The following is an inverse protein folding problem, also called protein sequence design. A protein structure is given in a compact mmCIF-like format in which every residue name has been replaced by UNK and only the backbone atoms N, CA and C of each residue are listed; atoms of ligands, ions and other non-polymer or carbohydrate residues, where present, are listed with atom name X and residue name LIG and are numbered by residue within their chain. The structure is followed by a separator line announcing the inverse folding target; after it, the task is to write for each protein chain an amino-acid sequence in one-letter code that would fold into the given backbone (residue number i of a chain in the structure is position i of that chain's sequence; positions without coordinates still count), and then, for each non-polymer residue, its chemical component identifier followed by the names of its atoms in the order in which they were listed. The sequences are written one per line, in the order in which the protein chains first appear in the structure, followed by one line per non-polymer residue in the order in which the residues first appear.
data_IF_634026997595
#
_entry.id   IF_634026997595
#
_cell.length_a   1.000
_cell.length_b   1.000
_cell.length_c   1.000
_cell.angle_alpha   90.00
_cell.angle_beta   90.00
_cell.angle_gamma   90.00
#
_symmetry.space_group_name_H-M   'P 1'
#
loop_
_entity.id
_entity.type
_entity.pdbx_description
1 polymer ?
#
# COMPACT_ATOMS: atom_id res chain seq x y z
N UNK A 1 -4.65 14.74 22.39
CA UNK A 1 -5.32 14.45 21.06
C UNK A 1 -6.04 13.71 20.86
N UNK A 2 -6.97 13.09 20.23
CA UNK A 2 -7.39 12.11 19.71
C UNK A 2 -6.48 11.06 19.04
N UNK A 3 -6.69 9.50 19.12
CA UNK A 3 -5.92 8.88 17.99
C UNK A 3 -6.54 7.09 18.42
N UNK A 4 -6.48 6.27 17.04
CA UNK A 4 -7.19 4.95 17.52
C UNK A 4 -5.94 4.73 18.25
N UNK A 5 -6.21 3.40 19.03
CA UNK A 5 -4.61 2.75 20.33
C UNK A 5 -5.09 1.66 20.12
N UNK A 6 -4.50 0.46 19.56
CA UNK A 6 -4.71 -0.85 20.53
C UNK A 6 -5.07 -1.04 21.59
N UNK A 7 -5.45 -1.69 21.84
CA UNK A 7 -5.91 -2.83 22.96
C UNK A 7 -5.14 -3.65 23.83
N UNK A 8 -5.45 -4.16 24.98
CA UNK A 8 -4.30 -5.10 25.30
C UNK A 8 -4.79 -6.58 24.20
N UNK A 9 -5.91 -6.78 23.66
CA UNK A 9 -6.60 -7.65 22.73
C UNK A 9 -5.97 -7.59 21.34
N UNK A 10 -5.25 -6.11 21.17
CA UNK A 10 -5.05 -5.84 19.53
C UNK A 10 -6.41 -5.06 19.16
N UNK A 11 -7.52 -4.45 19.62
CA UNK A 11 -8.65 -3.90 19.07
C UNK A 11 -8.51 -2.34 18.84
N UNK A 12 -8.97 -1.89 17.93
CA UNK A 12 -8.69 -0.58 18.10
C UNK A 12 -9.98 0.14 19.06
N UNK A 13 -9.24 1.18 19.05
CA UNK A 13 -10.38 2.28 20.18
C UNK A 13 -10.19 3.11 19.85
N UNK A 14 -10.84 4.18 20.12
CA UNK A 14 -10.73 6.37 20.20
C UNK A 14 -10.09 6.31 21.36
N UNK A 15 -9.01 6.77 21.63
CA UNK A 15 -8.29 7.29 22.51
C UNK A 15 -7.75 8.63 22.97
N UNK A 16 -8.00 9.34 24.32
CA UNK A 16 -7.12 10.71 24.27
C UNK A 16 -5.80 10.12 24.72
N UNK A 17 -5.28 10.65 24.15
CA UNK A 17 -3.46 10.80 24.38
C UNK A 17 -2.55 11.85 24.39
N UNK A 18 -1.39 11.48 24.68
CA UNK A 18 -0.90 13.14 25.08
C UNK A 18 -0.44 13.46 23.80
N UNK A 19 0.02 14.58 23.50
CA UNK A 19 0.45 15.25 22.16
C UNK A 19 1.92 14.29 21.87
N UNK A 20 2.19 14.33 21.04
CA UNK A 20 3.46 13.72 20.18
C UNK A 20 4.45 14.51 20.36
N UNK A 21 5.73 14.27 21.44
CA UNK A 21 6.87 15.23 21.90
C UNK A 21 8.30 14.38 21.16
N UNK A 22 9.06 15.26 21.27
CA UNK A 22 10.54 14.46 20.62
C UNK A 22 10.68 15.07 19.48
N UNK A 23 11.81 14.35 18.50
CA UNK A 23 12.43 15.10 17.13
C UNK A 23 11.48 14.60 16.38
N UNK A 24 11.81 15.41 15.02
CA UNK A 24 10.90 15.22 13.51
C UNK A 24 9.81 16.23 13.58
N UNK A 25 9.08 16.85 12.24
CA UNK A 25 8.33 17.52 11.92
C UNK A 25 7.00 17.08 12.73
N UNK A 26 6.39 18.27 13.19
CA UNK A 26 5.09 18.33 13.56
C UNK A 26 4.30 18.12 12.33
N UNK A 27 3.31 17.20 12.15
CA UNK A 27 2.27 17.04 10.99
C UNK A 27 0.80 16.93 11.83
N UNK A 28 0.26 17.67 11.18
CA UNK A 28 -1.60 17.99 11.79
C UNK A 28 -2.29 16.93 10.67
N UNK A 29 -2.50 15.41 11.15
CA UNK A 29 -3.13 14.97 9.99
C UNK A 29 -4.45 15.33 9.62
N UNK A 30 -4.43 15.44 8.19
CA UNK A 30 -5.95 15.59 7.32
C UNK A 30 -6.77 14.75 7.28
N UNK A 31 -5.90 13.43 6.57
CA UNK A 31 -6.43 12.55 6.04
C UNK A 31 -5.27 11.12 6.68
N UNK A 32 -5.95 9.79 6.82
CA UNK A 32 -5.33 8.55 6.80
C UNK A 32 -5.67 7.66 5.93
N UNK A 33 -5.23 6.95 5.37
CA UNK A 33 -5.89 5.90 4.38
C UNK A 33 -5.69 4.66 5.03
N UNK A 34 -7.05 3.33 4.97
CA UNK A 34 -6.72 2.04 5.70
C UNK A 34 -6.12 1.39 4.71
N UNK A 35 -4.86 0.84 5.09
CA UNK A 35 -4.21 -0.89 4.22
C UNK A 35 -4.65 -1.53 4.83
N UNK A 36 -4.34 -2.70 4.06
CA UNK A 36 -4.43 -4.12 4.22
C UNK A 36 -3.66 -4.47 5.29
N UNK A 37 -2.30 -4.07 5.55
CA UNK A 37 -1.17 -4.18 6.26
C UNK A 37 -1.87 -4.05 7.78
N UNK A 38 -2.67 -2.54 8.08
CA UNK A 38 -3.24 -2.56 8.85
C UNK A 38 -3.71 -3.31 9.68
N UNK A 39 -4.94 -3.91 8.49
CA UNK A 39 -5.92 -4.82 9.45
C UNK A 39 -4.86 -5.82 10.06
N UNK A 40 -4.25 -6.48 9.01
CA UNK A 40 -3.04 -7.52 9.58
C UNK A 40 -2.77 -7.84 10.54
N UNK A 41 -2.40 -6.47 11.51
CA UNK A 41 -1.89 -6.12 12.59
C UNK A 41 -2.92 -6.12 13.55
N UNK A 42 -3.90 -5.91 13.64
CA UNK A 42 -5.12 -6.06 14.33
C UNK A 42 -4.97 -7.32 14.99
N UNK A 43 -5.28 -7.38 16.24
CA UNK A 43 -5.01 -8.60 17.57
C UNK A 43 -3.68 -9.06 17.11
N UNK A 44 -2.50 -8.55 16.58
CA UNK A 44 -1.13 -9.27 16.58
C UNK A 44 -0.38 -8.11 17.06
N UNK A 45 -0.09 -6.58 17.02
CA UNK A 45 0.60 -5.72 17.63
C UNK A 45 0.51 -5.38 18.83
N UNK A 46 1.46 -4.63 19.48
CA UNK A 46 1.56 -4.82 21.15
C UNK A 46 0.09 -3.70 21.40
N UNK A 47 -0.39 -3.69 22.01
CA UNK A 47 -0.95 -2.71 23.30
C UNK A 47 -0.79 -1.28 22.93
N UNK A 48 -1.15 -0.21 23.09
CA UNK A 48 -1.32 1.38 22.64
C UNK A 48 -0.29 1.37 21.08
N UNK A 49 -0.20 0.64 20.57
CA UNK A 49 0.28 1.01 19.26
C UNK A 49 -0.79 2.07 18.51
N UNK A 50 -1.07 2.91 17.50
CA UNK A 50 -1.36 3.37 16.71
C UNK A 50 -1.01 3.08 15.16
N UNK A 51 -1.66 2.56 14.20
CA UNK A 51 -1.44 2.00 13.19
C UNK A 51 -1.69 3.44 12.38
N UNK A 52 -1.69 3.27 11.25
CA UNK A 52 -2.09 4.13 9.95
C UNK A 52 -0.59 4.90 9.05
N UNK A 53 -0.55 4.44 7.97
CA UNK A 53 0.87 5.21 7.34
C UNK A 53 0.75 5.63 5.86
N UNK A 54 -0.73 5.51 5.35
CA UNK A 54 -1.00 6.21 4.36
C UNK A 54 -1.67 7.89 4.89
N UNK A 55 -0.52 8.82 4.66
CA UNK A 55 -1.02 10.03 5.58
C UNK A 55 -1.60 11.45 4.43
N UNK A 56 -2.21 12.14 4.64
CA UNK A 56 -2.02 13.41 4.01
C UNK A 56 -1.85 14.27 5.07
N UNK A 57 -1.42 15.40 5.62
CA UNK A 57 -1.26 16.30 6.53
C UNK A 57 -0.51 17.71 6.43
N UNK A 58 -0.77 18.49 7.22
CA UNK A 58 -0.23 19.75 7.25
C UNK A 58 0.80 19.71 8.30
N UNK A 59 1.87 20.75 7.62
CA UNK A 59 3.05 21.32 8.57
C UNK A 59 2.47 22.59 9.60
N UNK A 60 3.04 23.01 10.19
CA UNK A 60 2.70 23.99 11.24
C UNK A 60 3.13 25.18 10.39
N UNK A 61 3.50 25.65 9.22
CA UNK A 61 3.68 26.71 8.99
C UNK A 61 2.71 26.34 7.44
N UNK A 62 1.82 25.72 7.21
CA UNK A 62 0.79 25.88 6.22
C UNK A 62 1.07 24.66 5.09
N UNK A 63 2.26 24.22 4.81
CA UNK A 63 2.76 23.29 4.05
C UNK A 63 2.00 21.87 4.16
N UNK A 64 1.46 21.74 2.85
CA UNK A 64 0.67 20.95 2.93
C UNK A 64 1.95 19.30 2.61
N UNK A 65 1.46 18.35 3.25
CA UNK A 65 2.90 17.20 2.76
C UNK A 65 2.08 15.52 2.92
N UNK A 66 2.77 14.67 2.61
CA UNK A 66 2.59 13.52 2.89
C UNK A 66 3.73 12.72 3.41
N UNK A 67 3.68 11.55 4.27
CA UNK A 67 4.47 11.31 5.19
C UNK A 67 4.82 10.19 4.62
N UNK A 68 6.25 9.87 4.75
CA UNK A 68 7.43 9.08 4.38
C UNK A 68 7.26 7.69 5.74
N UNK A 69 6.61 6.68 6.24
CA UNK A 69 7.09 6.05 7.26
C UNK A 69 8.08 5.23 7.49
N UNK A 70 8.32 5.46 6.15
CA UNK A 70 9.98 4.00 6.12
C UNK A 70 11.24 5.11 5.49
N UNK A 71 12.16 4.94 6.07
CA UNK A 71 13.32 5.45 5.64
C UNK A 71 14.78 5.01 5.43
N UNK A 72 15.18 4.62 4.02
CA UNK A 72 16.43 3.72 4.76
C UNK A 72 17.74 4.74 4.95
N UNK A 73 18.65 4.01 5.60
CA UNK A 73 19.94 5.27 6.05
C UNK A 73 21.11 5.56 4.99
N UNK A 74 20.48 4.71 3.65
CA UNK A 74 21.23 5.17 2.68
C UNK A 74 22.66 4.93 2.50
N UNK A 75 23.69 4.63 3.05
CA UNK A 75 24.86 4.15 3.50
C UNK A 75 25.49 2.89 3.91
N UNK A 76 24.73 1.70 4.59
CA UNK A 76 24.52 0.37 4.49
C UNK A 76 25.08 -0.04 3.75
N UNK A 77 25.24 -1.66 3.25
CA UNK A 77 25.68 -2.38 1.95
C UNK A 77 24.68 -2.76 1.61
N UNK A 78 23.00 -3.17 2.31
CA UNK A 78 21.83 -3.23 1.71
C UNK A 78 21.30 -1.90 0.93
N UNK A 79 21.38 -0.92 1.55
CA UNK A 79 21.58 0.65 0.75
C UNK A 79 22.05 0.54 -0.27
N UNK A 80 23.32 0.37 -0.06
CA UNK A 80 24.57 0.58 -1.94
C UNK A 80 24.06 -0.36 -2.63
N UNK A 81 23.68 -1.67 -2.17
CA UNK A 81 23.57 -2.89 -3.23
C UNK A 81 21.97 -2.57 -3.73
N UNK A 82 21.09 -1.44 -3.26
CA UNK A 82 19.95 -1.23 -4.00
C UNK A 82 18.70 -2.18 -3.32
N UNK A 83 18.85 -2.79 -1.89
CA UNK A 83 18.09 -3.40 -1.16
C UNK A 83 17.41 -2.27 0.07
N UNK A 84 17.39 -1.30 -0.29
CA UNK A 84 17.23 -0.33 0.83
C UNK A 84 15.72 -0.62 1.57
N UNK A 85 14.72 -1.29 1.10
CA UNK A 85 13.81 -1.92 2.51
C UNK A 85 13.69 -2.88 3.20
N UNK A 86 15.22 -3.67 2.59
CA UNK A 86 16.27 -4.02 3.89
C UNK A 86 17.11 -3.79 4.76
N UNK A 87 16.99 -2.47 4.45
CA UNK A 87 18.12 -1.62 5.25
C UNK A 87 17.24 -1.74 7.08
N UNK A 88 18.20 -2.22 7.44
CA UNK A 88 17.94 -2.18 8.86
C UNK A 88 17.23 -0.85 9.37
N UNK A 89 17.27 0.29 9.68
CA UNK A 89 16.40 1.59 9.40
C UNK A 89 15.59 1.87 8.91
N UNK A 90 15.26 1.27 7.83
CA UNK A 90 13.99 1.52 7.28
C UNK A 90 12.81 0.98 7.40
N UNK A 91 13.60 -0.30 8.54
CA UNK A 91 12.30 -1.49 9.28
C UNK A 91 11.99 -0.44 10.70
N UNK A 92 12.77 0.44 11.57
CA UNK A 92 12.16 1.52 12.16
C UNK A 92 11.32 2.41 11.41
N UNK A 93 10.35 2.46 12.20
CA UNK A 93 9.16 3.41 12.48
C UNK A 93 9.75 5.16 12.32
N UNK A 94 9.45 5.77 11.30
CA UNK A 94 10.09 7.14 11.17
C UNK A 94 8.86 8.06 11.62
N UNK A 95 7.74 7.63 12.22
CA UNK A 95 6.49 8.29 12.79
C UNK A 95 6.32 7.72 14.51
N UNK A 96 5.67 8.92 15.42
CA UNK A 96 5.16 8.75 15.98
C UNK A 96 4.21 9.97 16.54
N UNK A 97 2.74 9.19 17.17
CA UNK A 97 2.00 7.75 16.95
C UNK A 97 1.92 7.83 15.56
N UNK A 98 1.75 6.70 15.09
CA UNK A 98 0.90 6.47 13.71
C UNK A 98 -0.37 7.53 13.25
N UNK A 99 -0.64 7.10 11.87
CA UNK A 99 -1.53 7.80 11.19
C UNK A 99 -3.13 7.91 11.90
N UNK A 100 -3.64 7.30 12.28
CA UNK A 100 -4.81 7.07 13.02
C UNK A 100 -4.91 8.02 14.20
N UNK A 101 -4.48 9.57 14.25
CA UNK A 101 -4.31 10.17 15.27
C UNK A 101 -4.68 11.77 14.59
N UNK A 102 -5.43 12.71 15.43
CA UNK A 102 -4.97 14.15 14.99
C UNK A 102 -3.44 14.62 14.79
N UNK A 103 -2.29 14.30 14.98
CA UNK A 103 -0.65 14.69 15.48
C UNK A 103 0.16 13.42 15.01
N UNK A 104 0.87 13.80 14.93
CA UNK A 104 2.03 12.31 14.97
C UNK A 104 3.42 13.63 14.62
N UNK A 105 4.27 13.10 14.81
CA UNK A 105 6.03 13.44 14.75
C UNK A 105 6.12 12.83 13.41
N UNK A 106 7.43 12.89 12.47
CA UNK A 106 7.46 12.54 11.57
C UNK A 106 9.33 12.97 11.60
N UNK A 107 10.16 12.09 11.08
CA UNK A 107 11.36 12.51 10.07
C UNK A 107 11.44 12.64 9.13
N UNK A 108 10.59 12.12 8.04
CA UNK A 108 10.74 12.73 6.75
C UNK A 108 9.28 13.10 6.07
N UNK A 109 9.10 14.25 5.78
CA UNK A 109 7.79 14.53 4.57
C UNK A 109 7.65 14.87 3.55
N UNK A 110 7.11 14.55 2.12
CA UNK A 110 7.35 15.24 0.87
C UNK A 110 6.23 16.09 0.80
N UNK A 111 6.68 17.14 0.34
CA UNK A 111 5.46 18.50 -0.25
C UNK A 111 4.41 18.02 -1.07
N UNK A 112 3.39 18.59 -0.67
CA UNK A 112 2.38 17.95 -1.81
C UNK A 112 1.73 18.72 -2.50
N UNK A 113 1.12 19.65 -4.16
CA UNK A 113 1.19 20.57 -4.29
C UNK A 113 -0.84 20.35 -4.43
N UNK A 114 -1.07 21.71 -4.03
CA UNK A 114 -2.14 22.71 -4.19
C UNK A 114 -3.26 21.55 -4.35
N UNK A 115 -2.98 21.18 -5.44
CA UNK A 115 -4.04 20.87 -6.86
C UNK A 115 -4.57 19.08 -6.11
N UNK A 116 -3.60 18.76 -5.24
CA UNK A 116 -4.12 17.38 -5.05
C UNK A 116 -4.39 17.58 -3.36
N UNK A 117 -5.93 16.93 -3.86
CA UNK A 117 -6.47 17.77 -2.22
C UNK A 117 -6.13 16.26 -1.22
N UNK A 118 -6.58 16.25 0.46
CA UNK A 118 -6.30 15.23 1.09
C UNK A 118 -6.55 13.92 1.04
N UNK A 119 -7.96 13.92 -0.21
CA UNK A 119 -8.40 11.97 -0.14
C UNK A 119 -7.58 11.83 -1.34
N UNK A 120 -6.56 12.59 -2.38
CA UNK A 120 -6.33 11.88 -3.55
C UNK A 120 -4.57 11.88 -2.89
N UNK A 121 -4.13 12.65 -1.57
CA UNK A 121 -3.15 12.47 -1.39
C UNK A 121 -2.94 11.43 -0.65
N UNK A 122 -3.45 10.50 0.19
CA UNK A 122 -3.55 9.29 0.67
C UNK A 122 -3.09 8.18 -0.33
N UNK A 123 -3.41 8.87 -1.78
CA UNK A 123 -2.90 7.55 -2.32
C UNK A 123 -1.30 7.46 -2.84
N UNK A 124 -0.71 8.39 -2.41
CA UNK A 124 0.79 8.93 -2.75
C UNK A 124 1.47 7.29 -2.24
N UNK A 125 1.25 7.06 -0.83
CA UNK A 125 1.92 5.96 -0.28
C UNK A 125 2.15 4.35 -1.11
N UNK A 126 0.74 4.17 -1.34
CA UNK A 126 0.32 3.23 -2.35
C UNK A 126 0.91 3.30 -3.35
N UNK A 127 0.86 4.20 -3.83
CA UNK A 127 0.93 4.60 -5.42
C UNK A 127 2.82 4.19 -5.61
N UNK A 128 3.46 4.93 -4.24
CA UNK A 128 4.65 4.96 -4.11
C UNK A 128 5.42 3.25 -4.37
N UNK A 129 4.64 2.88 -3.61
CA UNK A 129 4.92 1.09 -3.16
C UNK A 129 4.54 0.40 -4.45
N UNK A 130 3.76 0.89 -5.70
CA UNK A 130 3.14 0.15 -6.93
C UNK A 130 4.31 0.66 -7.96
N UNK A 131 4.49 1.63 -7.90
CA UNK A 131 6.13 2.10 -8.96
C UNK A 131 7.16 1.45 -8.87
N UNK A 132 7.34 1.51 -7.50
CA UNK A 132 8.70 0.59 -6.80
C UNK A 132 8.55 -0.91 -7.63
N UNK A 133 7.35 -1.77 -7.01
CA UNK A 133 6.82 -2.80 -7.44
C UNK A 133 7.02 -3.13 -9.14
N UNK A 134 6.48 -2.06 -9.51
CA UNK A 134 6.20 -2.11 -11.14
C UNK A 134 8.10 -1.99 -12.09
N UNK A 135 8.97 -1.89 -11.13
CA UNK A 135 10.33 -2.13 -11.85
C UNK A 135 10.66 -3.76 -11.33
N UNK A 136 10.13 -3.84 -10.92
CA UNK A 136 10.60 -5.56 -10.69
C UNK A 136 9.11 -6.55 -11.70
N UNK A 137 8.61 -6.07 -12.30
CA UNK A 137 7.46 -6.74 -13.12
C UNK A 137 8.58 -6.93 -15.01
N UNK A 138 8.44 -7.79 -14.99
CA UNK A 138 8.68 -7.82 -16.79
C UNK A 138 7.61 -7.09 -17.87
N UNK A 139 8.54 -6.70 -18.89
CA UNK A 139 7.55 -6.32 -19.72
C UNK A 139 6.78 -7.42 -20.55
N UNK A 140 5.07 -6.36 -20.99
CA UNK A 140 4.85 -7.57 -21.91
C UNK A 140 3.39 -8.07 -21.23
N UNK A 141 2.65 -9.38 -21.25
CA UNK A 141 1.96 -9.53 -20.90
C UNK A 141 1.71 -9.90 -19.44
N UNK A 142 1.14 -9.42 -18.42
CA UNK A 142 1.27 -9.04 -16.68
C UNK A 142 -0.20 -8.97 -16.69
N UNK A 143 -0.56 -10.42 -15.47
CA UNK A 143 -1.69 -10.45 -14.93
C UNK A 143 -1.40 -10.06 -13.37
N UNK A 144 -2.72 -9.15 -12.97
CA UNK A 144 -2.81 -8.71 -11.21
C UNK A 144 -3.89 -9.03 -10.88
N UNK A 145 -3.38 -9.92 -9.87
CA UNK A 145 -3.92 -11.21 -8.68
C UNK A 145 -4.35 -10.13 -7.88
N UNK A 146 -6.37 -9.62 -7.70
CA UNK A 146 -7.02 -8.92 -6.70
C UNK A 146 -7.23 -8.06 -7.91
N UNK A 147 -8.57 -7.11 -7.43
CA UNK A 147 -9.14 -5.85 -7.78
C UNK A 147 -9.48 -5.14 -6.90
N UNK A 148 -8.24 -4.78 -5.40
CA UNK A 148 -8.90 -3.69 -4.48
C UNK A 148 -8.17 -2.44 -4.91
N UNK A 149 -8.39 -1.65 -4.29
CA UNK A 149 -7.77 -0.27 -4.37
C UNK A 149 -6.55 0.27 -5.03
N UNK A 150 -5.60 -0.69 -4.56
CA UNK A 150 -3.78 -0.48 -5.23
C UNK A 150 -3.64 -1.72 -6.97
N UNK A 151 -4.60 -2.24 -6.83
CA UNK A 151 -4.63 -3.07 -8.23
C UNK A 151 -4.75 -1.83 -9.42
N UNK A 152 -5.97 -1.32 -9.04
CA UNK A 152 -6.43 -0.12 -9.88
C UNK A 152 -5.07 0.76 -10.08
N UNK A 153 -4.30 1.34 -9.63
CA UNK A 153 -2.87 1.66 -9.52
C UNK A 153 -1.91 0.91 -10.42
N UNK A 154 -2.34 -0.15 -9.79
CA UNK A 154 -1.21 -1.20 -10.55
C UNK A 154 -1.78 -1.31 -12.36
N UNK A 155 -3.14 -1.55 -12.62
CA UNK A 155 -3.36 -1.92 -13.86
C UNK A 155 -2.73 -0.69 -14.70
N UNK A 156 -3.23 0.40 -14.07
CA UNK A 156 -3.25 2.04 -14.80
C UNK A 156 -1.53 2.76 -14.71
N UNK A 157 -1.18 2.16 -13.79
CA UNK A 157 0.58 2.16 -14.53
C UNK A 157 1.36 1.44 -15.35
N UNK A 158 1.16 -0.39 -15.30
CA UNK A 158 1.44 -1.07 -16.38
C UNK A 158 0.34 -0.56 -17.77
N UNK A 159 -0.53 -0.52 -17.68
CA UNK A 159 -1.02 0.24 -19.19
C UNK A 159 -0.39 1.45 -19.93
N UNK A 160 -0.04 2.31 -19.09
CA UNK A 160 0.85 3.74 -19.19
C UNK A 160 2.43 3.25 -19.75
N UNK A 161 2.78 2.13 -19.01
CA UNK A 161 4.37 1.56 -19.55
C UNK A 161 4.36 0.89 -20.99
N UNK A 162 2.62 0.31 -21.53
CA UNK A 162 3.03 -0.35 -22.44
C UNK A 162 2.89 -1.46 -22.47
N UNK A 163 2.30 -1.88 -21.13
CA UNK A 163 2.30 -3.74 -21.15
C UNK A 163 0.64 -4.16 -21.36
N UNK A 164 0.31 -5.58 -21.99
CA UNK A 164 -0.82 -5.94 -21.73
C UNK A 164 -0.99 -6.13 -20.46
N UNK A 165 -2.13 -5.98 -19.74
CA UNK A 165 -2.37 -6.21 -18.23
C UNK A 165 -3.79 -6.99 -18.17
N UNK A 166 -3.86 -8.09 -18.07
CA UNK A 166 -5.05 -9.05 -17.04
C UNK A 166 -5.56 -9.12 -15.77
N UNK A 167 -6.65 -8.75 -15.68
CA UNK A 167 -6.78 -9.38 -14.14
C UNK A 167 -7.51 -10.41 -13.46
N UNK A 168 -7.36 -10.67 -12.08
CA UNK A 168 -8.00 -11.86 -11.65
C UNK A 168 -8.80 -11.78 -10.28
N UNK A 169 -10.25 -11.39 -10.26
CA UNK A 169 -10.57 -11.56 -8.86
C UNK A 169 -11.77 -11.67 -8.52
N UNK A 170 -12.18 -12.71 -7.55
CA UNK A 170 -13.52 -13.53 -7.55
C UNK A 170 -15.09 -12.14 -7.45
N UNK A 171 -14.76 -11.11 -7.39
CA UNK A 171 -16.05 -10.26 -7.25
C UNK A 171 -15.84 -9.46 -8.23
N UNK A 172 -16.79 -9.59 -9.65
CA UNK A 172 -17.64 -9.04 -10.25
C UNK A 172 -17.44 -7.82 -10.67
N UNK A 173 -18.04 -7.46 -9.58
CA UNK A 173 -17.88 -5.91 -9.81
C UNK A 173 -16.50 -5.15 -9.47
N UNK A 174 -15.78 -5.66 -8.82
CA UNK A 174 -14.30 -5.36 -8.83
C UNK A 174 -13.77 -5.38 -10.10
N UNK A 175 -13.42 -6.54 -10.57
CA UNK A 175 -13.33 -6.82 -11.93
C UNK A 175 -13.63 -5.94 -12.85
N UNK A 176 -15.36 -5.74 -12.94
CA UNK A 176 -15.17 -4.37 -13.96
C UNK A 176 -14.96 -3.27 -13.97
N UNK A 177 -14.48 -2.93 -13.08
CA UNK A 177 -13.67 -1.66 -12.93
C UNK A 177 -12.54 -1.58 -13.13
N UNK A 178 -11.79 -2.77 -13.22
CA UNK A 178 -10.71 -3.20 -13.48
C UNK A 178 -10.50 -2.75 -14.94
N UNK A 179 -11.61 -3.66 -15.81
CA UNK A 179 -11.82 -3.69 -17.16
C UNK A 179 -11.94 -2.62 -17.97
N UNK A 180 -12.77 -1.36 -16.97
CA UNK A 180 -13.43 0.38 -17.40
C UNK A 180 -11.66 1.01 -17.24
N UNK A 181 -10.90 0.23 -17.03
CA UNK A 181 -9.35 0.99 -16.92
C UNK A 181 -8.87 0.76 -18.05
N UNK A 182 -8.93 -0.18 -18.93
CA UNK A 182 -8.69 -1.18 -20.21
C UNK A 182 -7.37 -2.31 -19.71
N UNK A 183 -7.94 -2.83 -18.37
CA UNK A 183 -7.19 -4.40 -18.34
C UNK A 183 -8.35 -5.15 -19.46
N UNK A 184 -7.73 -6.18 -19.57
CA UNK A 184 -8.49 -7.19 -20.25
C UNK A 184 -9.07 -8.50 -19.19
N UNK A 185 -9.99 -9.82 -20.16
CA UNK A 185 -10.06 -10.80 -18.88
C UNK A 185 -9.03 -11.48 -19.00
N UNK A 186 -8.38 -12.54 -17.95
CA UNK A 186 -7.47 -13.38 -18.01
C UNK A 186 -7.37 -13.88 -19.81
N UNK A 187 -5.84 -14.17 -20.25
CA UNK A 187 -5.50 -14.91 -21.22
C UNK A 187 -4.34 -15.48 -20.57
N UNK A 188 -4.42 -16.72 -20.72
CA UNK A 188 -3.21 -18.00 -20.30
C UNK A 188 -2.41 -18.25 -21.25
N UNK A 189 -0.92 -17.83 -21.57
CA UNK A 189 0.16 -18.13 -20.43
C UNK A 189 0.30 -16.66 -20.34
N UNK A 190 0.82 -16.12 -19.22
CA UNK A 190 1.39 -14.75 -18.76
C UNK A 190 3.15 -14.59 -18.36
N UNK A 191 3.35 -13.87 -18.95
CA UNK A 191 4.77 -13.44 -19.01
C UNK A 191 5.15 -13.04 -17.29
N UNK A 192 4.27 -12.08 -16.55
CA UNK A 192 4.49 -12.12 -15.08
C UNK A 192 3.13 -12.16 -14.69
N UNK A 193 3.47 -12.20 -13.28
CA UNK A 193 2.24 -12.00 -12.38
C UNK A 193 2.47 -10.86 -11.19
N UNK A 194 1.65 -10.18 -10.53
CA UNK A 194 1.76 -9.24 -9.69
C UNK A 194 1.07 -9.98 -8.38
N UNK A 195 1.37 -10.36 -7.13
CA UNK A 195 0.26 -10.80 -6.25
C UNK A 195 -0.40 -9.65 -5.24
N UNK A 196 -1.27 -9.29 -5.24
CA UNK A 196 -1.96 -8.37 -4.40
C UNK A 196 -2.70 -8.89 -3.58
N UNK A 197 -3.69 -10.45 -3.54
CA UNK A 197 -4.17 -11.28 -2.97
C UNK A 197 -3.49 -12.48 -2.42
N UNK A 198 -2.90 -13.16 -1.15
CA UNK A 198 -2.49 -13.59 -1.29
C UNK A 198 -3.42 -15.11 -1.59
N UNK A 199 -4.31 -15.20 -1.03
CA UNK A 199 -5.36 -16.56 -1.98
C UNK A 199 -5.35 -16.88 -3.16
N UNK A 200 -4.63 -16.06 -4.27
CA UNK A 200 -4.61 -16.29 -5.18
C UNK A 200 -3.18 -16.87 -5.66
N UNK A 201 -2.25 -16.96 -4.88
CA UNK A 201 -0.85 -17.54 -5.07
C UNK A 201 -0.99 -18.67 -6.55
N UNK A 202 -1.20 -19.78 -6.03
CA UNK A 202 -1.03 -21.01 -6.81
C UNK A 202 -2.08 -20.35 -8.28
N UNK A 203 -2.59 -19.86 -8.38
CA UNK A 203 -3.69 -19.52 -9.34
C UNK A 203 -2.75 -18.69 -10.03
N UNK A 204 -1.87 -17.57 -9.90
CA UNK A 204 -0.71 -16.92 -10.62
C UNK A 204 0.24 -17.99 -10.89
N UNK A 205 0.93 -18.80 -9.79
CA UNK A 205 1.88 -19.59 -10.57
C UNK A 205 1.48 -20.90 -11.44
N UNK A 206 0.03 -21.35 -11.36
CA UNK A 206 -0.22 -22.03 -12.70
C UNK A 206 -0.11 -21.07 -13.85
N UNK A 207 -0.50 -19.86 -13.82
CA UNK A 207 -0.96 -19.06 -15.17
C UNK A 207 0.31 -18.67 -15.61
N UNK A 208 1.62 -18.50 -15.23
CA UNK A 208 2.48 -18.13 -15.47
C UNK A 208 3.39 -18.93 -16.53
N UNK A 209 3.94 -18.60 -17.74
CA UNK A 209 4.62 -19.19 -18.67
C UNK A 209 5.98 -19.68 -17.94
N UNK A 210 6.70 -20.48 -18.90
CA UNK A 210 7.87 -21.48 -18.67
C UNK A 210 8.85 -19.83 -18.52
N UNK A 211 9.96 -19.55 -17.26
CA UNK A 211 10.72 -18.58 -17.15
C UNK A 211 9.96 -16.89 -16.56
N UNK A 212 8.51 -17.02 -16.60
CA UNK A 212 7.97 -16.05 -15.98
C UNK A 212 8.20 -15.92 -14.18
N UNK A 213 7.89 -14.46 -14.19
CA UNK A 213 8.20 -13.91 -13.30
C UNK A 213 6.91 -13.59 -12.13
N UNK A 214 6.86 -14.07 -10.89
CA UNK A 214 6.11 -13.93 -10.25
C UNK A 214 6.44 -12.42 -8.96
N UNK A 215 5.83 -11.16 -8.93
CA UNK A 215 5.92 -10.17 -7.86
C UNK A 215 5.40 -10.61 -6.71
N UNK A 216 5.90 -10.30 -5.31
CA UNK A 216 4.57 -10.30 -4.53
C UNK A 216 4.93 -9.24 -3.88
N UNK A 217 3.91 -8.44 -3.75
CA UNK A 217 3.40 -7.08 -3.31
C UNK A 217 2.69 -7.56 -1.95
N UNK A 218 1.64 -8.43 -1.89
CA UNK A 218 1.37 -8.78 -0.63
C UNK A 218 2.01 -10.22 -0.19
N UNK A 219 2.13 -10.53 0.81
CA UNK A 219 2.57 -11.79 1.85
C UNK A 219 0.91 -12.10 2.83
N UNK A 220 0.97 -13.26 2.75
CA UNK A 220 -0.14 -13.95 3.70
C UNK A 220 0.70 -13.88 4.71
N UNK A 221 -0.59 -13.72 6.14
CA UNK A 221 -0.16 -13.36 7.42
C UNK A 221 0.30 -15.13 8.11
N UNK A 222 -0.19 -15.89 7.51
CA UNK A 222 -0.01 -16.92 7.91
C UNK A 222 0.53 -17.87 7.11
N UNK A 223 0.66 -19.66 6.96
CA UNK A 223 1.51 -20.31 5.97
C UNK A 223 0.55 -21.10 5.33
N UNK A 224 0.71 -20.53 3.78
CA UNK A 224 -0.17 -21.23 2.21
C UNK A 224 0.89 -22.05 1.87
N UNK A 225 0.06 -23.30 1.75
CA UNK A 225 0.10 -24.17 0.68
C UNK A 225 0.53 -23.76 -0.19
N UNK A 226 1.44 -23.85 -1.18
CA UNK A 226 2.56 -23.42 -2.06
C UNK A 226 3.03 -24.56 -3.08
N UNK A 227 2.44 -24.38 -4.11
CA UNK A 227 3.08 -25.30 -5.33
C UNK A 227 4.38 -25.06 -5.84
N UNK A 228 5.24 -25.66 -4.69
CA UNK A 228 6.36 -25.21 -5.54
C UNK A 228 7.02 -26.27 -6.70
N UNK A 229 6.51 -27.00 -7.07
CA UNK A 229 6.70 -28.22 -8.37
C UNK A 229 5.97 -26.90 -9.36
N UNK A 230 5.50 -26.23 -9.29
CA UNK A 230 5.43 -25.59 -10.51
C UNK A 230 6.72 -24.22 -11.00
N UNK A 231 6.77 -23.88 -9.45
CA UNK A 231 8.04 -22.99 -9.87
C UNK A 231 9.44 -23.71 -10.21
N UNK A 232 9.62 -24.94 -9.55
CA UNK A 232 10.39 -25.80 -10.02
C UNK A 232 10.46 -25.96 -11.46
N UNK A 233 9.15 -27.00 -12.16
CA UNK A 233 8.98 -27.35 -13.78
C UNK A 233 9.43 -26.33 -14.84
N UNK A 234 8.79 -25.05 -14.12
CA UNK A 234 8.44 -23.63 -15.24
C UNK A 234 9.77 -22.93 -14.99
N UNK A 235 10.65 -22.99 -14.41
CA UNK A 235 12.13 -22.35 -14.01
C UNK A 235 11.61 -21.09 -13.59
N UNK A 236 10.54 -20.60 -12.70
CA UNK A 236 9.88 -19.56 -12.49
C UNK A 236 10.48 -18.31 -11.40
N UNK A 237 11.08 -17.18 -11.48
CA UNK A 237 11.03 -16.30 -10.70
C UNK A 237 10.13 -15.59 -10.11
N UNK A 238 10.66 -15.72 -8.64
CA UNK A 238 9.63 -15.30 -7.32
C UNK A 238 10.75 -14.55 -6.72
N UNK A 239 9.71 -12.64 -6.80
CA UNK A 239 10.51 -11.85 -6.53
C UNK A 239 9.63 -10.75 -5.25
N UNK A 240 10.44 -10.68 -4.37
CA UNK A 240 9.46 -9.44 -3.10
C UNK A 240 9.36 -7.95 -3.53
N UNK A 241 8.44 -7.33 -3.07
CA UNK A 241 8.37 -5.86 -3.38
C UNK A 241 7.69 -5.56 -2.02
N UNK A 242 8.42 -4.71 -1.09
CA UNK A 242 7.79 -4.26 -0.21
C UNK A 242 7.96 -2.53 -0.16
N UNK A 243 7.33 -1.72 0.45
CA UNK A 243 7.29 -0.51 1.01
C UNK A 243 8.05 0.82 -0.48
N UNK A 244 8.19 1.76 -0.21
CA UNK A 244 8.65 2.61 -0.93
C UNK A 244 9.67 3.14 -0.56
N UNK A 245 10.42 3.71 -1.05
CA UNK A 245 11.90 4.68 -0.70
C UNK A 245 10.95 6.29 -0.79
N UNK A 246 11.74 7.52 -0.51
CA UNK A 246 11.54 9.09 -0.56
C UNK A 246 11.29 9.18 -2.15
N UNK A 247 12.11 9.05 -2.79
CA UNK A 247 11.65 9.06 -4.06
C UNK A 247 10.59 8.18 -5.00
N UNK A 248 10.35 7.30 -4.41
CA UNK A 248 9.06 6.58 -5.48
C UNK A 248 7.72 7.63 -4.88
N UNK A 249 7.96 8.35 -3.60
CA UNK A 249 7.09 9.09 -3.23
C UNK A 249 6.88 10.29 -3.50
N UNK A 250 8.08 11.04 -4.65
CA UNK A 250 7.82 12.21 -5.27
C UNK A 250 7.68 11.89 -6.54
N UNK A 251 7.70 10.45 -7.40
CA UNK A 251 7.18 9.92 -8.61
C UNK A 251 5.62 9.99 -8.41
N UNK A 252 5.15 9.33 -7.47
CA UNK A 252 3.82 9.53 -7.17
C UNK A 252 3.12 10.41 -7.23
N UNK A 253 3.57 11.35 -6.35
CA UNK A 253 3.19 12.85 -6.59
C UNK A 253 2.49 13.30 -7.95
N UNK A 254 3.82 12.81 -9.03
CA UNK A 254 3.95 13.49 -10.52
C UNK A 254 3.26 12.96 -10.77
N UNK A 255 2.89 11.78 -10.82
CA UNK A 255 1.78 10.89 -11.51
C UNK A 255 0.46 10.69 -11.26
N UNK A 256 -0.14 10.94 -10.22
CA UNK A 256 -1.05 11.13 -9.36
C UNK A 256 -2.40 11.73 -10.37
N UNK A 257 -2.09 12.98 -10.42
CA UNK A 257 -2.80 13.82 -11.39
C UNK A 257 -3.65 13.04 -12.69
N UNK A 258 -2.66 11.66 -12.86
CA UNK A 258 -2.70 11.61 -14.41
C UNK A 258 -3.72 10.04 -14.31
N UNK A 259 -3.68 10.19 -13.41
CA UNK A 259 -4.66 8.23 -12.49
C UNK A 259 -5.74 8.59 -12.30
N UNK A 260 -6.90 7.82 -12.52
CA UNK A 260 -8.36 7.71 -12.15
C UNK A 260 -8.03 6.67 -10.52
N UNK A 261 -8.60 7.63 -9.48
CA UNK A 261 -8.52 7.16 -8.01
C UNK A 261 -9.79 6.07 -7.86
N UNK A 262 -9.00 5.21 -7.38
CA UNK A 262 -10.36 4.07 -6.91
C UNK A 262 -10.96 5.46 -5.88
N UNK A 263 -12.91 4.92 -5.87
CA UNK A 263 -13.67 5.64 -5.03
C UNK A 263 -13.44 5.49 -3.50
N UNK A 264 -13.58 6.08 -2.64
CA UNK A 264 -12.58 6.73 -1.22
C UNK A 264 -14.10 6.65 -0.53
N UNK A 265 -14.03 6.12 0.65
CA UNK A 265 -15.48 6.20 1.79
C UNK A 265 -14.44 6.86 2.89
N UNK A 266 -15.02 8.20 2.93
CA UNK A 266 -14.38 8.94 3.95
C UNK A 266 -15.36 8.84 5.15
N UNK A 267 -14.51 8.83 6.52
CA UNK A 267 -15.22 8.69 7.75
C UNK A 267 -14.64 9.70 8.74
N UNK A 268 -14.99 10.26 10.06
CA UNK A 268 -14.07 10.65 10.92
C UNK A 268 -13.66 9.59 11.82
N UNK A 269 -12.74 9.88 12.34
CA UNK A 269 -12.12 8.75 13.54
C UNK A 269 -12.93 8.37 14.50
N UNK A 270 -13.95 8.71 14.95
CA UNK A 270 -14.85 8.36 15.91
C UNK A 270 -15.59 7.42 15.32
N UNK A 271 -15.83 6.79 13.69
CA UNK A 271 -16.26 5.84 13.17
C UNK A 271 -15.16 4.60 12.64
N UNK A 272 -14.15 4.38 13.38
CA UNK A 272 -13.39 3.85 13.18
C UNK A 272 -13.71 2.61 12.59
N UNK A 273 -14.58 1.68 13.75
CA UNK A 273 -14.94 0.37 13.21
C UNK A 273 -16.21 0.11 12.23
N UNK A 274 -17.16 0.90 11.72
CA UNK A 274 -17.95 1.06 10.72
C UNK A 274 -16.72 0.60 9.45
N UNK A 275 -15.85 1.62 9.33
CA UNK A 275 -15.08 1.78 8.06
C UNK A 275 -13.98 0.53 7.89
N UNK A 276 -13.99 -0.18 9.34
CA UNK A 276 -13.11 -1.11 9.11
C UNK A 276 -13.77 -2.41 8.85
N UNK A 277 -15.36 -2.41 9.28
CA UNK A 277 -16.29 -3.63 8.87
C UNK A 277 -16.26 -3.19 7.09
N UNK A 278 -16.85 -2.13 6.59
CA UNK A 278 -16.94 -1.72 5.58
C UNK A 278 -15.38 -2.12 4.64
N UNK A 279 -14.40 -1.97 4.93
CA UNK A 279 -13.17 -2.39 4.52
C UNK A 279 -13.17 -4.05 4.31
N UNK A 280 -13.46 -4.85 5.65
CA UNK A 280 -13.38 -6.23 5.29
C UNK A 280 -14.59 -6.97 4.91
N UNK A 281 -15.94 -6.29 4.94
CA UNK A 281 -16.74 -6.81 3.72
C UNK A 281 -16.57 -6.58 2.45
N UNK A 282 -15.52 -5.75 1.92
CA UNK A 282 -15.46 -5.32 0.55
C UNK A 282 -16.37 -4.12 0.13
N UNK A 283 -17.22 -4.24 1.10
CA UNK A 283 -18.01 -2.60 -0.05
C UNK A 283 -17.41 -1.45 -0.28
N UNK A 284 -16.27 -0.86 0.58
CA UNK A 284 -15.61 -0.12 0.22
C UNK A 284 -14.34 -0.15 -0.12
N UNK A 285 -13.61 -0.12 -1.13
CA UNK A 285 -12.43 0.09 -1.62
C UNK A 285 -11.49 0.41 -0.97
N UNK A 286 -11.92 1.87 -0.61
CA UNK A 286 -10.93 2.37 0.03
C UNK A 286 -11.13 3.33 1.24
N UNK A 287 -10.94 2.78 2.29
CA UNK A 287 -11.49 3.57 3.42
C UNK A 287 -10.87 4.92 3.99
N UNK A 288 -11.13 6.14 4.54
CA UNK A 288 -9.61 7.04 4.56
C UNK A 288 -10.54 8.12 5.80
N UNK A 289 -9.62 7.51 6.73
CA UNK A 289 -10.45 8.65 8.09
C UNK A 289 -9.64 10.23 7.96
N UNK A 290 -10.71 10.93 8.90
CA UNK A 290 -10.38 12.23 9.05
C UNK A 290 -10.56 12.53 10.67
N UNK A 291 -9.04 12.82 11.43
CA UNK A 291 -9.22 13.20 12.54
C UNK A 291 -9.79 14.33 13.28
#
# INVERSE_FOLDING_TARGET
MRAIVLDEAGLPELTDVAEPDGAGLLVRVRACGLCGSDVEKLGRAPAGTVLGHEIAGELENGDRVTVVSHVPCGTCERCLAGHQSTCGEFRASRIAPGGFAERLRASHCVPVPDELDELATVYVEPLACVLRAVEQVPRGNVLVVGCGSVVLLFVQVLLRRGDEVAVLDPRPDRLARALELGATELRDPTAAAVLTAPAGLNDALARLEPGGTLVMFAAPPDLVPTALDAIYRKELSVVGSRSATPAYFRDAIRLLPWLELPPVTSLPLDRFAEGLDLYRSGEALKVVYKP
#
